data_IF_098417183154
#
_entry.id   IF_098417183154
#
_cell.length_a   1.000
_cell.length_b   1.000
_cell.length_c   1.000
_cell.angle_alpha   90.00
_cell.angle_beta   90.00
_cell.angle_gamma   90.00
#
_symmetry.space_group_name_H-M   'P 1'
#
loop_
_entity.id
_entity.type
_entity.pdbx_description
1 polymer ?
#
# COMPACT_ATOMS: atom_id res chain seq x y z
N UNK A 1 -54.36 58.86 1.27
CA UNK A 1 -55.55 59.04 0.54
C UNK A 1 -54.82 58.65 -0.69
N UNK A 2 -55.37 57.91 -1.53
CA UNK A 2 -55.42 57.21 -2.84
C UNK A 2 -53.61 56.52 -3.89
N UNK A 3 -53.52 55.42 -3.32
CA UNK A 3 -54.19 54.51 -4.64
C UNK A 3 -53.82 55.05 -6.35
N UNK A 4 -53.12 53.99 -7.10
CA UNK A 4 -53.06 53.92 -8.64
C UNK A 4 -52.25 52.81 -8.92
N UNK A 5 -52.84 51.71 -9.08
CA UNK A 5 -51.77 50.47 -9.55
C UNK A 5 -51.82 50.54 -11.85
N UNK A 6 -51.03 49.61 -12.17
CA UNK A 6 -50.97 49.27 -13.52
C UNK A 6 -49.69 49.74 -14.26
N UNK A 7 -48.79 48.41 -14.71
CA UNK A 7 -49.27 47.56 -15.32
C UNK A 7 -48.45 46.22 -16.35
N UNK A 8 -47.98 45.60 -16.44
CA UNK A 8 -47.19 44.86 -17.20
C UNK A 8 -47.91 44.28 -18.55
N UNK A 9 -47.75 44.27 -19.88
CA UNK A 9 -46.36 42.72 -20.09
C UNK A 9 -45.18 43.18 -21.42
N UNK A 10 -43.94 41.84 -21.39
CA UNK A 10 -43.97 41.44 -22.94
C UNK A 10 -42.41 41.79 -23.38
N UNK A 11 -41.87 40.77 -23.54
CA UNK A 11 -40.85 40.62 -24.73
C UNK A 11 -39.23 40.27 -24.18
N UNK A 12 -39.30 38.92 -23.90
CA UNK A 12 -38.16 37.88 -25.71
C UNK A 12 -37.14 38.32 -25.54
N UNK A 13 -36.07 37.39 -25.97
CA UNK A 13 -34.41 37.52 -26.07
C UNK A 13 -33.73 36.95 -24.68
N UNK A 14 -33.27 35.85 -25.02
CA UNK A 14 -32.12 35.41 -25.52
C UNK A 14 -30.64 36.02 -25.48
N UNK A 15 -30.00 35.19 -24.67
CA UNK A 15 -28.93 34.58 -25.07
C UNK A 15 -28.53 33.32 -24.47
N UNK A 16 -28.49 31.61 -23.98
CA UNK A 16 -27.64 30.44 -22.98
C UNK A 16 -26.98 30.14 -24.06
N UNK A 17 -26.15 30.23 -24.44
CA UNK A 17 -24.95 29.42 -25.30
C UNK A 17 -25.14 27.87 -24.68
N UNK A 18 -25.89 27.02 -25.44
CA UNK A 18 -25.31 25.58 -26.26
C UNK A 18 -25.01 24.79 -25.58
N UNK A 19 -25.41 23.56 -24.21
CA UNK A 19 -24.46 22.26 -24.26
C UNK A 19 -25.41 21.27 -24.67
N UNK A 20 -24.36 20.69 -25.55
CA UNK A 20 -24.80 19.44 -26.52
C UNK A 20 -23.92 18.56 -26.25
N UNK A 21 -24.51 17.03 -26.01
CA UNK A 21 -23.49 15.70 -26.21
C UNK A 21 -23.93 15.27 -24.44
N UNK A 22 -24.71 14.31 -24.58
CA UNK A 22 -25.40 13.08 -25.05
C UNK A 22 -25.78 11.93 -24.04
N UNK A 23 -26.94 11.82 -24.11
CA UNK A 23 -27.64 10.33 -23.26
C UNK A 23 -27.99 9.62 -24.59
N UNK A 24 -27.69 8.36 -24.17
CA UNK A 24 -27.70 7.16 -25.12
C UNK A 24 -28.56 6.42 -24.77
N UNK A 25 -29.51 5.61 -25.60
CA UNK A 25 -30.92 5.00 -25.51
C UNK A 25 -31.01 4.03 -24.63
N UNK A 26 -32.12 3.89 -24.17
CA UNK A 26 -32.24 2.52 -23.44
C UNK A 26 -33.81 1.85 -23.78
N UNK A 27 -33.31 0.80 -24.19
CA UNK A 27 -34.43 -0.57 -24.31
C UNK A 27 -35.23 -0.41 -25.91
N UNK A 28 -34.60 -1.10 -26.84
CA UNK A 28 -35.53 -1.92 -27.59
C UNK A 28 -34.58 -3.23 -27.75
N UNK A 29 -34.87 -4.35 -27.45
CA UNK A 29 -34.86 -6.01 -27.63
C UNK A 29 -35.96 -6.57 -26.36
N UNK A 30 -37.02 -6.49 -26.95
CA UNK A 30 -37.82 -7.29 -26.38
C UNK A 30 -38.30 -8.21 -27.71
N UNK A 31 -38.47 -9.85 -27.50
CA UNK A 31 -38.89 -10.20 -28.08
C UNK A 31 -38.50 -11.62 -29.22
N UNK A 32 -38.51 -12.62 -28.20
CA UNK A 32 -39.25 -14.04 -28.23
C UNK A 32 -38.38 -15.03 -27.47
N UNK A 33 -39.34 -15.19 -27.06
CA UNK A 33 -39.71 -16.92 -26.43
C UNK A 33 -39.99 -16.90 -24.95
N UNK A 34 -40.63 -16.71 -24.10
CA UNK A 34 -41.26 -17.85 -22.99
C UNK A 34 -40.96 -18.93 -23.31
N UNK A 35 -40.23 -20.15 -22.67
CA UNK A 35 -40.69 -21.77 -22.36
C UNK A 35 -39.82 -21.65 -21.43
N UNK A 36 -41.23 -22.02 -20.17
CA UNK A 36 -40.97 -23.07 -19.26
C UNK A 36 -40.16 -23.21 -18.20
N UNK A 37 -40.78 -22.37 -17.04
CA UNK A 37 -40.36 -22.26 -15.82
C UNK A 37 -41.08 -24.31 -15.47
N UNK A 38 -39.85 -25.18 -14.97
CA UNK A 38 -40.01 -26.45 -14.10
C UNK A 38 -39.01 -26.23 -13.14
N UNK A 39 -39.87 -26.57 -11.69
CA UNK A 39 -39.46 -26.56 -10.99
C UNK A 39 -38.35 -27.52 -10.65
N UNK A 40 -37.01 -27.87 -10.27
CA UNK A 40 -36.22 -28.42 -9.89
C UNK A 40 -35.63 -28.59 -8.28
N UNK A 41 -35.31 -29.52 -7.46
CA UNK A 41 -35.26 -28.38 -5.89
C UNK A 41 -33.69 -28.86 -5.65
N UNK A 42 -33.22 -28.00 -4.39
CA UNK A 42 -31.94 -28.51 -3.94
C UNK A 42 -30.78 -27.77 -4.24
N UNK A 43 -30.48 -26.09 -3.97
CA UNK A 43 -28.98 -26.25 -3.79
C UNK A 43 -28.42 -26.58 -2.83
N UNK A 44 -27.99 -27.40 -2.84
CA UNK A 44 -26.76 -27.88 -1.89
C UNK A 44 -25.76 -27.55 -1.90
N UNK A 45 -24.49 -26.74 -1.24
CA UNK A 45 -23.78 -26.25 -1.21
C UNK A 45 -22.94 -26.52 -2.27
N UNK A 46 -22.26 -26.10 -3.24
CA UNK A 46 -21.30 -26.06 -4.63
C UNK A 46 -19.71 -26.25 -3.53
N UNK A 47 -19.28 -27.60 -3.77
CA UNK A 47 -18.16 -27.75 -3.45
C UNK A 47 -17.42 -26.57 -4.51
N UNK A 48 -16.54 -26.05 -3.92
CA UNK A 48 -15.07 -24.89 -4.87
C UNK A 48 -14.90 -26.30 -5.79
N UNK A 49 -14.90 -26.24 -7.01
CA UNK A 49 -14.28 -27.10 -7.75
C UNK A 49 -12.61 -26.99 -7.94
N UNK A 50 -11.63 -27.90 -8.44
CA UNK A 50 -10.52 -28.29 -8.22
C UNK A 50 -9.67 -27.53 -9.27
N UNK A 51 -8.99 -26.10 -8.62
CA UNK A 51 -8.57 -25.23 -9.65
C UNK A 51 -7.82 -23.47 -9.39
N UNK A 52 -7.90 -23.78 -7.84
CA UNK A 52 -6.75 -22.87 -7.56
C UNK A 52 -5.42 -23.35 -6.89
N UNK A 53 -4.82 -23.77 -7.83
CA UNK A 53 -3.44 -23.76 -7.73
C UNK A 53 -3.22 -22.72 -7.32
N UNK A 54 -2.17 -22.62 -6.06
CA UNK A 54 -1.86 -21.26 -5.42
C UNK A 54 -0.63 -21.25 -6.32
N UNK A 55 -0.43 -19.75 -6.39
CA UNK A 55 0.66 -18.83 -7.29
C UNK A 55 1.83 -19.93 -7.37
N UNK A 56 2.25 -20.04 -8.63
CA UNK A 56 3.58 -21.06 -8.68
C UNK A 56 4.85 -19.88 -7.70
N UNK A 57 5.82 -20.86 -7.87
CA UNK A 57 7.06 -20.07 -6.85
C UNK A 57 7.43 -18.77 -7.45
N UNK A 58 7.61 -17.70 -6.90
CA UNK A 58 7.61 -16.24 -7.25
C UNK A 58 8.84 -15.87 -7.57
N UNK A 59 8.90 -15.81 -8.72
CA UNK A 59 10.52 -15.27 -9.04
C UNK A 59 11.50 -14.88 -8.29
N UNK A 60 12.30 -15.44 -8.36
CA UNK A 60 13.21 -14.21 -7.37
C UNK A 60 14.02 -12.93 -7.92
N UNK A 61 14.38 -12.15 -7.16
CA UNK A 61 14.36 -10.55 -7.41
C UNK A 61 15.61 -10.90 -6.52
N UNK A 62 16.39 -9.39 -6.09
CA UNK A 62 17.12 -8.46 -5.48
C UNK A 62 16.81 -7.47 -5.59
N UNK A 63 16.23 -6.49 -4.67
CA UNK A 63 15.84 -5.39 -4.69
C UNK A 63 15.71 -4.68 -3.22
N UNK A 64 16.14 -3.39 -2.89
CA UNK A 64 16.60 -2.42 -1.72
C UNK A 64 15.45 -1.49 -1.54
N UNK A 65 14.87 -1.65 -0.33
CA UNK A 65 14.21 -0.32 0.15
C UNK A 65 14.35 0.39 1.23
N UNK A 66 14.50 1.43 1.63
CA UNK A 66 14.48 2.40 2.51
C UNK A 66 13.24 2.39 3.70
N UNK A 67 12.94 2.53 4.97
CA UNK A 67 11.77 2.76 5.48
C UNK A 67 12.43 3.12 6.71
N UNK A 68 11.38 3.68 7.59
CA UNK A 68 11.42 4.73 8.82
C UNK A 68 9.80 4.11 9.51
N UNK A 69 9.63 3.46 10.43
CA UNK A 69 8.41 3.14 11.62
C UNK A 69 8.94 4.67 12.81
N UNK A 70 7.83 5.73 12.98
CA UNK A 70 7.77 6.36 14.01
C UNK A 70 6.77 6.72 14.92
N UNK A 71 6.40 6.20 16.06
CA UNK A 71 5.45 5.81 16.72
C UNK A 71 5.84 7.32 18.04
N UNK A 72 4.54 7.99 18.08
CA UNK A 72 4.92 9.19 18.61
C UNK A 72 5.66 10.02 18.72
N UNK A 73 5.98 10.06 17.94
CA UNK A 73 7.64 10.90 17.58
C UNK A 73 9.25 10.35 17.72
N UNK A 74 9.23 8.64 17.92
CA UNK A 74 10.10 8.17 18.30
C UNK A 74 10.57 7.19 17.26
N UNK A 75 11.18 7.11 16.70
CA UNK A 75 11.40 5.93 15.25
C UNK A 75 12.02 5.24 16.41
N UNK A 76 11.33 3.53 15.61
CA UNK A 76 11.30 2.79 16.25
C UNK A 76 12.37 1.97 16.21
N UNK A 77 13.98 1.24 16.70
CA UNK A 77 14.66 0.61 16.54
C UNK A 77 14.57 -1.05 16.34
N UNK A 78 14.59 -1.19 14.80
CA UNK A 78 14.85 -2.67 14.46
C UNK A 78 15.99 -3.48 14.51
N UNK A 79 17.57 -2.78 14.95
CA UNK A 79 18.22 -3.06 15.37
C UNK A 79 18.78 -3.86 16.55
N UNK A 80 17.65 -4.67 17.29
CA UNK A 80 17.40 -5.35 18.21
C UNK A 80 17.72 -6.62 17.36
N UNK A 81 17.90 -8.03 17.81
CA UNK A 81 18.28 -9.30 17.60
C UNK A 81 17.01 -9.57 16.90
N UNK A 82 16.33 -9.97 17.76
CA UNK A 82 14.87 -10.26 16.84
C UNK A 82 14.36 -9.95 15.82
N UNK A 83 15.18 -9.01 15.20
CA UNK A 83 14.59 -8.56 13.61
C UNK A 83 15.41 -8.58 12.69
N UNK A 84 16.82 -9.29 13.34
CA UNK A 84 17.93 -9.31 12.31
C UNK A 84 17.95 -10.96 11.69
N UNK A 85 18.19 -10.70 10.23
CA UNK A 85 18.84 -11.98 9.35
C UNK A 85 20.30 -12.32 9.91
N UNK A 86 20.80 -12.75 10.69
CA UNK A 86 22.34 -12.90 10.91
C UNK A 86 22.96 -13.45 9.98
N UNK A 87 22.18 -14.68 9.26
CA UNK A 87 23.15 -15.42 7.86
C UNK A 87 22.48 -15.34 7.43
N UNK A 88 22.78 -15.39 5.92
CA UNK A 88 22.42 -15.68 4.48
C UNK A 88 22.06 -17.17 4.68
N UNK A 89 20.75 -17.32 4.09
CA UNK A 89 19.95 -18.64 4.54
C UNK A 89 19.36 -19.19 5.12
N UNK A 90 19.67 -18.46 6.45
CA UNK A 90 18.74 -18.67 7.71
C UNK A 90 18.28 -17.31 7.88
N UNK A 91 17.75 -16.48 7.26
CA UNK A 91 16.98 -15.65 7.58
C UNK A 91 15.29 -15.33 8.47
N UNK A 92 15.12 -14.50 8.62
CA UNK A 92 13.39 -14.43 9.27
C UNK A 92 12.33 -14.79 8.31
N UNK A 93 12.77 -14.45 7.07
CA UNK A 93 11.96 -14.59 5.95
C UNK A 93 12.95 -14.67 4.60
N UNK A 94 13.16 -15.84 3.74
CA UNK A 94 13.34 -16.28 2.54
C UNK A 94 13.33 -15.22 1.60
N UNK A 95 12.32 -14.28 1.54
CA UNK A 95 11.74 -13.68 0.73
C UNK A 95 11.63 -11.75 0.98
N UNK A 96 12.00 -11.20 2.40
CA UNK A 96 11.87 -9.58 2.51
C UNK A 96 12.48 -10.02 4.02
N UNK A 97 13.57 -9.00 4.01
CA UNK A 97 14.25 -8.88 5.57
C UNK A 97 15.38 -7.74 5.44
N UNK A 98 15.99 -7.60 6.42
CA UNK A 98 16.78 -6.83 7.46
C UNK A 98 17.73 -7.74 8.11
N UNK A 99 19.25 -6.49 7.64
CA UNK A 99 20.34 -7.42 8.33
C UNK A 99 21.46 -6.05 8.73
N UNK A 100 22.57 -6.51 9.68
CA UNK A 100 23.28 -5.37 9.83
C UNK A 100 24.33 -5.30 8.37
N UNK A 101 24.62 -4.18 7.97
CA UNK A 101 24.95 -3.65 9.00
C UNK A 101 23.72 -2.20 8.60
N UNK A 102 22.47 -2.42 7.98
CA UNK A 102 21.55 -1.38 7.93
C UNK A 102 20.19 -1.87 8.63
N UNK A 103 19.69 -1.74 9.36
CA UNK A 103 18.52 -1.75 10.12
C UNK A 103 17.19 -1.56 9.23
N UNK A 104 17.41 -0.44 8.69
CA UNK A 104 16.90 0.32 8.07
C UNK A 104 16.42 0.10 6.02
N UNK A 105 17.07 -0.80 6.15
CA UNK A 105 17.04 -1.08 4.51
C UNK A 105 16.64 -2.89 4.24
N UNK A 106 15.39 -2.60 3.66
CA UNK A 106 14.82 -3.72 3.04
C UNK A 106 15.61 -4.80 2.34
N UNK A 107 15.86 -5.53 2.35
CA UNK A 107 16.38 -6.76 1.29
C UNK A 107 14.95 -7.66 0.69
N UNK A 108 14.83 -7.92 -0.68
CA UNK A 108 13.71 -8.15 -0.94
C UNK A 108 14.17 -8.96 -1.90
N UNK A 109 14.07 -10.60 -1.78
CA UNK A 109 14.47 -11.62 -2.60
C UNK A 109 13.22 -12.70 -3.43
N UNK A 110 12.25 -11.68 -3.29
CA UNK A 110 11.19 -12.30 -4.39
C UNK A 110 10.09 -11.53 -4.54
N UNK A 111 9.89 -11.53 -6.04
CA UNK A 111 8.73 -10.54 -6.35
C UNK A 111 7.33 -10.67 -5.77
N UNK A 112 6.55 -9.16 -5.90
CA UNK A 112 5.64 -9.08 -5.48
C UNK A 112 5.62 -9.22 -3.48
N UNK A 113 6.76 -9.19 -3.32
CA UNK A 113 6.90 -9.13 -1.75
C UNK A 113 6.34 -8.08 -1.23
N UNK A 114 5.32 -8.05 -0.62
CA UNK A 114 4.70 -6.72 0.11
C UNK A 114 4.99 -5.97 1.68
N UNK A 115 5.10 -4.79 2.07
CA UNK A 115 4.95 -4.81 3.33
C UNK A 115 4.49 -5.24 4.42
N UNK A 116 3.35 -5.60 4.43
CA UNK A 116 2.22 -6.81 5.47
C UNK A 116 3.86 -7.92 5.34
N UNK A 117 3.81 -8.59 4.36
CA UNK A 117 5.02 -9.89 4.81
C UNK A 117 6.10 -9.22 5.38
N UNK A 118 6.64 -8.27 4.82
CA UNK A 118 7.70 -7.73 5.70
C UNK A 118 7.19 -7.37 7.33
N UNK A 119 6.33 -6.54 7.76
CA UNK A 119 5.93 -6.32 8.81
C UNK A 119 5.52 -7.84 9.12
N UNK A 120 5.14 -8.86 9.03
CA UNK A 120 4.38 -10.26 9.32
C UNK A 120 5.77 -11.27 9.97
N UNK A 121 6.77 -10.72 8.92
CA UNK A 121 8.41 -11.69 9.45
C UNK A 121 9.10 -11.36 10.60
N UNK A 122 8.69 -10.21 10.87
CA UNK A 122 9.38 -9.39 11.75
C UNK A 122 8.10 -9.50 13.21
N UNK A 123 7.14 -10.39 12.81
CA UNK A 123 6.05 -10.36 14.55
C UNK A 123 4.86 -9.18 14.36
N UNK A 124 4.90 -8.47 13.57
CA UNK A 124 4.14 -7.19 13.31
C UNK A 124 2.85 -7.51 12.82
N UNK A 125 1.89 -6.86 12.95
CA UNK A 125 0.24 -6.86 11.98
C UNK A 125 0.14 -5.57 11.86
N UNK A 126 0.45 -5.19 10.48
CA UNK A 126 -0.34 -4.16 10.30
C UNK A 126 -1.62 -4.18 9.50
N UNK A 127 -2.83 -3.16 9.58
CA UNK A 127 -3.92 -3.51 8.98
C UNK A 127 -4.52 -1.70 8.26
N UNK A 128 -4.81 -1.62 7.32
CA UNK A 128 -4.65 -0.44 6.45
C UNK A 128 -6.00 -0.32 5.25
N UNK A 129 -6.19 0.68 4.61
CA UNK A 129 -7.03 0.68 3.88
C UNK A 129 -6.64 -0.15 1.97
N UNK A 130 -5.21 -0.25 2.75
CA UNK A 130 -4.76 -1.22 1.26
C UNK A 130 -5.42 -2.71 1.00
N UNK A 131 -6.02 -2.63 2.16
CA UNK A 131 -6.98 -4.19 1.91
C UNK A 131 -7.94 -3.82 1.48
N UNK A 132 -8.78 -4.51 0.99
CA UNK A 132 -10.25 -4.34 0.40
C UNK A 132 -11.20 -4.33 1.42
N UNK A 133 -11.91 -3.32 1.41
CA UNK A 133 -12.94 -2.95 2.93
C UNK A 133 -12.43 -2.86 3.82
N UNK A 134 -11.18 -2.48 4.09
CA UNK A 134 -10.62 -2.16 5.62
C UNK A 134 -10.74 -0.09 5.13
N UNK A 135 -11.05 0.18 5.94
CA UNK A 135 -11.55 2.10 6.26
C UNK A 135 -10.45 2.12 7.08
N UNK A 136 -10.36 4.09 7.32
CA UNK A 136 -8.94 4.38 7.43
C UNK A 136 -8.86 4.30 9.36
N UNK A 137 -10.38 3.73 10.26
CA UNK A 137 -10.82 3.92 11.45
C UNK A 137 -10.54 2.39 11.72
N UNK A 138 -9.89 1.85 10.78
CA UNK A 138 -9.97 0.02 11.04
C UNK A 138 -8.21 -0.04 11.04
N UNK A 139 -7.56 1.31 10.77
CA UNK A 139 -6.17 1.30 10.23
C UNK A 139 -5.24 0.54 11.68
N UNK A 140 -4.55 -0.23 12.00
CA UNK A 140 -3.65 -0.75 13.55
C UNK A 140 -2.68 -1.29 13.29
N UNK A 141 -1.70 -1.04 13.95
CA UNK A 141 -0.12 -1.66 13.82
C UNK A 141 -0.72 -2.65 15.07
N UNK A 142 -0.18 -4.51 15.27
CA UNK A 142 -0.36 -4.57 16.01
C UNK A 142 1.74 -5.16 16.24
N UNK A 143 2.13 -4.40 17.71
CA UNK A 143 3.65 -4.39 17.82
C UNK A 143 3.85 -6.25 17.87
N UNK A 144 4.96 -6.66 18.06
CA UNK A 144 5.87 -7.58 18.50
C UNK A 144 5.35 -8.17 19.86
N UNK A 145 5.01 -7.38 20.65
CA UNK A 145 4.71 -7.34 21.77
C UNK A 145 3.26 -7.57 22.51
N UNK A 146 2.36 -7.16 21.35
CA UNK A 146 0.97 -7.59 21.08
C UNK A 146 0.37 -6.22 21.63
N UNK A 147 0.75 -5.04 21.73
CA UNK A 147 0.52 -3.42 21.59
C UNK A 147 -0.11 -3.36 20.39
N UNK A 148 -1.71 -2.50 20.47
CA UNK A 148 -2.23 -2.45 19.53
C UNK A 148 -2.06 -0.74 18.87
N UNK A 149 -1.65 -0.63 17.65
CA UNK A 149 -2.04 1.30 17.86
C UNK A 149 -2.65 1.78 16.88
N UNK A 150 -4.13 1.73 17.11
CA UNK A 150 -5.70 1.98 16.12
C UNK A 150 -4.92 3.16 16.17
N UNK A 151 -6.19 3.89 15.04
CA UNK A 151 -6.42 5.24 14.75
C UNK A 151 -7.56 5.29 15.71
N UNK A 152 -7.29 6.63 16.66
CA UNK A 152 -8.25 7.31 17.11
C UNK A 152 -8.39 8.75 17.26
N UNK A 153 -9.63 9.00 17.54
CA UNK A 153 -9.59 10.74 17.80
C UNK A 153 -8.40 11.47 18.12
N UNK A 154 -7.28 10.93 18.02
CA UNK A 154 -6.26 11.95 18.43
C UNK A 154 -4.77 11.33 18.03
N UNK A 155 -4.94 10.21 17.59
CA UNK A 155 -3.82 9.82 17.02
C UNK A 155 -4.10 8.64 15.99
N UNK A 156 -3.29 8.82 14.92
CA UNK A 156 -3.54 7.83 13.36
C UNK A 156 -2.40 7.66 12.84
N UNK A 157 -2.58 6.63 12.03
CA UNK A 157 -1.53 6.45 10.93
C UNK A 157 -1.51 7.31 10.00
N UNK A 158 0.05 7.57 9.35
CA UNK A 158 0.25 8.42 8.12
C UNK A 158 1.37 7.53 7.65
N UNK A 159 0.94 7.56 6.40
CA UNK A 159 1.86 6.67 5.35
C UNK A 159 1.99 7.65 3.97
N UNK A 160 4.00 7.50 4.26
CA UNK A 160 3.93 8.31 2.78
C UNK A 160 5.11 7.27 1.94
N UNK A 161 5.33 7.05 1.09
CA UNK A 161 5.40 6.60 -0.20
C UNK A 161 6.30 7.52 -1.42
N UNK A 162 8.10 7.25 -0.95
CA UNK A 162 8.56 8.08 -1.94
C UNK A 162 8.25 9.63 -1.71
N UNK A 163 8.14 10.34 -0.79
CA UNK A 163 7.79 11.70 -0.24
C UNK A 163 6.25 11.52 -0.93
N UNK A 164 5.39 11.31 -1.11
CA UNK A 164 4.40 11.29 -1.49
C UNK A 164 3.17 10.59 -0.43
N UNK A 165 2.41 10.98 0.62
CA UNK A 165 0.99 11.12 1.05
C UNK A 165 0.26 9.67 0.61
N UNK A 166 0.07 8.87 1.19
CA UNK A 166 -0.95 7.33 0.78
C UNK A 166 -1.83 7.03 1.65
N UNK A 167 -3.18 6.03 1.46
CA UNK A 167 -4.13 5.98 2.85
C UNK A 167 -3.53 4.38 3.32
N UNK A 168 -3.01 3.76 2.26
CA UNK A 168 -2.11 2.47 3.09
C UNK A 168 -1.28 2.13 2.07
N UNK A 169 -0.13 1.00 3.08
CA UNK A 169 0.71 0.17 2.57
C UNK A 169 0.94 -1.01 2.17
N UNK A 170 -0.11 -1.46 3.15
CA UNK A 170 0.63 -2.94 3.88
C UNK A 170 0.53 -4.13 2.79
N UNK A 171 -0.58 -4.01 1.51
CA UNK A 171 -0.90 -4.36 0.86
C UNK A 171 0.29 -4.17 -1.06
N UNK A 172 0.97 -3.39 -0.74
CA UNK A 172 2.03 -2.58 -1.43
C UNK A 172 3.18 -3.26 -1.91
N UNK A 173 3.42 -4.03 -3.05
CA UNK A 173 4.67 -4.35 -3.43
C UNK A 173 5.79 -3.30 -2.92
N UNK A 174 7.15 -3.91 -2.55
CA UNK A 174 8.23 -2.96 -2.34
C UNK A 174 9.19 -3.26 -3.78
N UNK A 175 9.17 -1.76 -3.80
CA UNK A 175 10.08 -1.77 -5.41
C UNK A 175 11.80 -1.21 -4.74
N UNK A 176 12.73 -1.78 -6.04
CA UNK A 176 13.99 -1.28 -5.41
C UNK A 176 14.00 0.32 -5.25
N UNK A 177 14.79 0.80 -4.57
CA UNK A 177 14.96 2.28 -4.35
C UNK A 177 13.50 2.49 -3.52
N UNK A 178 12.58 2.10 -3.54
CA UNK A 178 11.50 2.36 -2.35
C UNK A 178 12.34 3.63 -1.49
N UNK A 179 11.65 4.50 -0.83
CA UNK A 179 11.52 4.95 0.20
C UNK A 179 10.44 5.03 0.98
N UNK A 180 10.30 4.67 2.38
CA UNK A 180 8.83 4.59 2.79
C UNK A 180 8.79 5.57 4.43
N UNK A 181 8.08 5.93 5.14
CA UNK A 181 7.69 6.53 6.40
C UNK A 181 6.33 5.64 6.76
N UNK A 182 6.21 4.92 7.70
CA UNK A 182 5.23 4.96 8.80
C UNK A 182 5.30 5.35 10.08
N UNK A 183 4.41 6.37 10.16
CA UNK A 183 4.04 7.24 11.19
C UNK A 183 2.31 7.15 12.13
N UNK A 184 2.97 6.62 13.12
CA UNK A 184 1.93 6.92 14.03
C UNK A 184 1.96 8.15 14.95
N UNK A 185 1.07 8.63 15.01
CA UNK A 185 0.65 9.79 16.25
C UNK A 185 -0.55 11.29 16.17
N UNK A 186 -0.12 12.24 16.99
CA UNK A 186 -1.43 13.62 16.47
C UNK A 186 -1.08 13.96 14.85
N UNK A 187 -0.15 13.75 14.59
CA UNK A 187 0.04 14.65 12.96
C UNK A 187 -0.59 14.02 12.23
N UNK A 188 -0.79 15.37 11.08
CA UNK A 188 -0.87 14.87 9.89
C UNK A 188 0.11 14.10 9.12
N UNK A 189 -1.12 13.77 7.41
CA UNK A 189 0.42 12.70 6.84
C UNK A 189 1.07 13.97 5.88
N UNK A 190 0.86 14.87 6.00
CA UNK A 190 1.41 16.26 5.36
C UNK A 190 2.58 16.74 6.44
N UNK A 191 2.12 16.86 7.95
CA UNK A 191 3.15 17.19 9.07
C UNK A 191 3.70 15.97 9.38
N UNK A 192 3.40 14.51 9.25
CA UNK A 192 5.00 13.99 9.51
C UNK A 192 5.37 13.80 8.38
N UNK A 193 5.23 13.35 7.14
CA UNK A 193 5.96 13.72 5.69
C UNK A 193 6.97 15.28 6.35
N UNK A 194 7.12 15.98 6.63
CA UNK A 194 7.59 17.28 6.97
C UNK A 194 8.45 17.13 8.32
N UNK A 195 8.07 16.41 9.12
CA UNK A 195 8.92 16.35 10.26
C UNK A 195 9.72 15.28 10.61
N UNK A 196 8.95 13.86 10.06
CA UNK A 196 10.16 12.23 9.70
C UNK A 196 10.49 11.76 8.89
N UNK A 197 10.42 12.11 7.60
CA UNK A 197 11.15 12.27 6.49
C UNK A 197 12.47 11.94 6.23
N UNK A 198 13.10 12.79 7.18
CA UNK A 198 14.74 12.88 7.20
C UNK A 198 15.20 11.89 7.94
N UNK A 199 14.11 10.53 8.58
CA UNK A 199 14.99 9.47 8.89
C UNK A 199 14.57 8.58 8.02
N UNK A 200 13.93 8.51 6.78
CA UNK A 200 13.92 7.49 5.76
C UNK A 200 14.86 7.58 5.01
N UNK A 201 16.05 6.94 4.80
CA UNK A 201 17.56 7.10 4.51
C UNK A 201 17.33 6.75 2.92
N UNK A 202 18.18 6.87 2.25
CA UNK A 202 18.45 6.71 1.10
C UNK A 202 19.53 5.81 1.29
N UNK A 203 19.68 4.74 1.76
CA UNK A 203 20.90 3.76 2.10
C UNK A 203 20.88 2.26 0.70
N UNK A 204 19.35 2.04 0.65
CA UNK A 204 19.32 1.17 -0.36
C UNK A 204 19.89 0.89 -1.84
N UNK A 205 20.17 2.32 -2.27
CA UNK A 205 21.32 2.02 -3.68
C UNK A 205 22.37 1.97 -3.07
N UNK A 206 22.98 1.24 -1.77
CA UNK A 206 24.66 1.00 -1.62
C UNK A 206 24.23 -0.05 -1.63
N UNK A 207 22.99 -1.25 -1.08
CA UNK A 207 23.71 -2.53 -1.51
C UNK A 207 22.70 -3.44 -3.05
N UNK A 208 22.40 -1.63 -3.80
CA UNK A 208 21.65 -1.80 -5.06
C UNK A 208 23.06 -1.71 -5.48
N UNK A 209 24.00 -1.14 -5.61
CA UNK A 209 25.26 -0.78 -6.18
C UNK A 209 25.01 0.30 -6.90
N UNK A 210 24.14 1.18 -7.29
CA UNK A 210 23.48 2.39 -7.88
C UNK A 210 24.32 3.57 -7.41
N UNK A 211 24.40 3.56 -5.91
CA UNK A 211 25.47 4.95 -5.68
C UNK A 211 27.19 4.50 -5.43
N UNK A 212 27.79 4.27 -6.00
CA UNK A 212 28.90 3.54 -6.26
C UNK A 212 30.30 4.50 -5.45
N UNK A 213 29.69 5.85 -5.44
CA UNK A 213 30.35 6.95 -4.64
C UNK A 213 30.79 6.86 -3.06
N UNK A 214 29.47 5.74 -2.85
CA UNK A 214 28.76 5.47 -1.22
C UNK A 214 29.03 4.25 -0.56
N UNK A 215 29.41 3.31 -1.61
CA UNK A 215 29.87 2.05 -1.38
C UNK A 215 31.26 1.93 -0.13
N UNK A 216 30.66 1.63 1.04
CA UNK A 216 32.28 1.45 1.28
C UNK A 216 33.22 0.32 0.90
N UNK A 217 34.79 0.62 1.02
CA UNK A 217 35.86 -0.66 0.64
C UNK A 217 35.77 -2.19 1.33
N UNK A 218 34.74 -1.99 2.25
CA UNK A 218 34.69 -3.72 3.24
C UNK A 218 33.29 -3.69 2.71
N UNK A 219 32.23 -3.21 2.25
CA UNK A 219 30.79 -3.63 1.83
C UNK A 219 30.89 -5.12 1.03
N UNK A 220 31.01 -6.48 1.79
CA UNK A 220 30.38 -7.60 1.29
C UNK A 220 29.62 -7.35 -0.36
N UNK A 221 29.57 -7.97 -1.03
CA UNK A 221 29.58 -8.24 -2.31
C UNK A 221 27.95 -8.70 -2.08
N UNK A 222 26.75 -8.19 -2.43
CA UNK A 222 25.73 -8.53 -2.12
C UNK A 222 25.59 -9.70 -2.84
N UNK A 223 24.80 -11.02 -2.71
CA UNK A 223 25.00 -12.64 -3.14
C UNK A 223 24.18 -12.26 -4.90
N UNK A 224 23.37 -10.92 -4.80
CA UNK A 224 22.52 -10.89 -5.83
C UNK A 224 22.17 -9.17 -6.65
N UNK A 225 23.56 -8.43 -6.37
CA UNK A 225 23.66 -7.15 -6.98
C UNK A 225 24.08 -7.01 -7.78
N UNK A 226 23.39 -5.68 -8.98
CA UNK A 226 23.10 -5.79 -10.13
C UNK A 226 22.84 -6.68 -11.44
N UNK A 227 22.07 -6.25 -11.99
CA UNK A 227 21.04 -7.43 -13.19
C UNK A 227 21.26 -8.37 -13.51
N UNK A 228 21.93 -9.34 -12.70
CA UNK A 228 22.23 -10.80 -12.35
C UNK A 228 21.36 -12.01 -12.08
N UNK A 229 21.13 -12.79 -12.80
CA UNK A 229 20.00 -13.43 -12.31
C UNK A 229 20.56 -14.15 -10.80
N UNK A 230 19.06 -14.30 -9.89
CA UNK A 230 19.51 -14.33 -8.48
C UNK A 230 18.87 -16.32 -8.83
N UNK A 231 19.86 -16.85 -8.88
CA UNK A 231 19.75 -18.31 -8.91
C UNK A 231 19.96 -19.27 -7.83
N UNK A 232 18.65 -19.56 -7.32
CA UNK A 232 18.52 -20.20 -5.69
C UNK A 232 19.48 -21.60 -5.67
#
# INVERSE_FOLDING_TARGET
MRWFEKGVPGSTGGWAATAAVLALAVVVLGGLLAWRWDGGEGSAAGQPGPGWTAAGPRAATHEHADFALVIRGQRFDFGQPQFLSDTEGRELSEHVHIHAPRFTVVHVHSTLATWDEFFRSLGFRLTDPSFPGVTSERTCLVLPSGEQLCNTATERWSFIANGVPVDGLATVTIGDLDRVLFSYGPETPEEALAKYWGLVTDQACIPSELCRARIPPDEPPETCSGRGTCTR
#
